data_IF_619193085025
#
_entry.id   IF_619193085025
#
_cell.length_a   1.000
_cell.length_b   1.000
_cell.length_c   1.000
_cell.angle_alpha   90.00
_cell.angle_beta   90.00
_cell.angle_gamma   90.00
#
_symmetry.space_group_name_H-M   'P 1'
#
loop_
_entity.id
_entity.type
_entity.pdbx_description
1 polymer ?
#
# COMPACT_ATOMS: atom_id res chain seq x y z
N UNK A 1 15.03 -15.12 18.99
CA UNK A 1 15.67 -13.97 19.82
C UNK A 1 15.10 -12.06 19.13
N UNK A 2 14.18 -11.14 20.05
CA UNK A 2 13.61 -10.61 18.76
C UNK A 2 15.18 -9.41 19.24
N UNK A 3 14.68 -9.04 17.91
CA UNK A 3 15.86 -7.82 17.30
C UNK A 3 14.61 -6.76 16.67
N UNK A 4 14.74 -5.72 17.04
CA UNK A 4 13.83 -4.48 16.79
C UNK A 4 15.07 -3.40 16.47
N UNK A 5 15.42 -2.91 15.53
CA UNK A 5 16.51 -1.87 15.17
C UNK A 5 15.76 -0.77 13.63
N UNK A 6 15.37 0.44 13.18
CA UNK A 6 16.24 1.57 13.32
C UNK A 6 15.77 2.93 13.44
N UNK A 7 16.93 3.91 13.75
CA UNK A 7 17.24 5.10 13.96
C UNK A 7 16.32 6.02 12.70
N UNK A 8 15.33 6.94 12.98
CA UNK A 8 15.45 8.23 12.33
C UNK A 8 15.05 9.54 13.39
N UNK A 9 16.14 9.87 13.13
CA UNK A 9 15.96 11.94 13.67
C UNK A 9 14.61 12.59 12.37
N UNK A 10 14.44 13.76 12.49
CA UNK A 10 14.06 14.43 13.64
C UNK A 10 12.84 15.25 13.26
N UNK A 11 12.00 16.55 13.82
CA UNK A 11 11.31 17.32 13.96
C UNK A 11 10.13 16.60 13.82
N UNK A 12 9.81 18.16 15.67
CA UNK A 12 8.74 18.48 15.89
C UNK A 12 8.21 17.53 17.49
N UNK A 13 8.27 18.04 18.87
CA UNK A 13 8.49 17.53 19.85
C UNK A 13 7.83 16.13 20.03
N UNK A 14 7.46 15.09 19.88
CA UNK A 14 6.96 13.78 20.27
C UNK A 14 8.79 13.22 20.47
N UNK A 15 8.88 12.54 21.79
CA UNK A 15 9.95 11.65 22.09
C UNK A 15 9.59 10.53 21.76
N UNK A 16 9.92 10.37 20.92
CA UNK A 16 9.53 8.96 20.17
C UNK A 16 10.67 8.06 21.09
N UNK A 17 10.40 7.16 22.26
CA UNK A 17 10.63 6.20 22.75
C UNK A 17 10.40 4.86 22.06
N UNK A 18 11.72 4.53 21.54
CA UNK A 18 11.29 2.81 21.31
C UNK A 18 12.22 2.02 22.05
N UNK A 19 10.77 1.65 22.87
CA UNK A 19 11.39 0.75 23.50
C UNK A 19 11.33 -1.34 23.19
N UNK A 20 12.34 -1.59 23.68
CA UNK A 20 12.02 -3.41 23.37
C UNK A 20 11.44 -3.81 24.34
N UNK A 21 10.30 -4.74 24.19
CA UNK A 21 9.53 -5.65 24.62
C UNK A 21 9.91 -5.81 26.17
N UNK A 22 11.43 -6.51 26.67
CA UNK A 22 11.96 -6.20 27.88
C UNK A 22 11.92 -4.99 28.56
N UNK A 23 12.40 -4.34 27.96
CA UNK A 23 12.31 -2.84 28.22
C UNK A 23 11.11 -2.07 29.29
N UNK A 24 9.80 -3.11 27.96
CA UNK A 24 8.60 -2.23 28.38
C UNK A 24 8.06 -3.23 29.78
N UNK A 25 8.63 -4.15 29.77
CA UNK A 25 8.10 -4.75 31.13
C UNK A 25 9.10 -4.22 32.37
N UNK A 26 9.96 -3.66 32.06
CA UNK A 26 11.44 -3.01 33.10
C UNK A 26 10.59 -1.62 33.58
N UNK A 27 10.09 -0.80 32.40
CA UNK A 27 9.71 0.67 32.89
C UNK A 27 8.43 0.98 32.83
N UNK A 28 7.73 -0.14 32.22
CA UNK A 28 6.04 0.42 32.15
C UNK A 28 5.21 -1.08 32.16
N UNK A 29 5.54 -2.07 33.23
CA UNK A 29 4.71 -3.36 33.61
C UNK A 29 3.33 -3.36 33.22
N UNK A 30 2.23 -1.84 33.43
CA UNK A 30 1.20 -1.79 33.38
C UNK A 30 0.62 -2.08 31.64
N UNK A 31 1.35 -1.90 31.20
CA UNK A 31 1.14 -1.89 29.59
C UNK A 31 1.28 -3.38 28.97
N UNK A 32 2.21 -4.23 29.65
CA UNK A 32 2.49 -5.58 29.66
C UNK A 32 1.18 -6.47 28.92
N UNK A 33 0.11 -6.33 30.18
CA UNK A 33 -0.89 -7.47 30.59
C UNK A 33 -2.27 -6.50 28.88
N UNK A 34 -1.95 -5.28 28.50
CA UNK A 34 -2.78 -4.74 27.61
C UNK A 34 -1.59 -5.25 26.15
N UNK A 35 -0.63 -5.03 26.20
CA UNK A 35 0.26 -5.84 24.68
C UNK A 35 0.03 -7.38 24.87
N UNK A 36 -0.02 -8.10 25.70
CA UNK A 36 -0.19 -9.56 25.77
C UNK A 36 -1.96 -9.72 25.67
N UNK A 37 -2.67 -9.02 25.52
CA UNK A 37 -3.99 -9.00 25.48
C UNK A 37 -4.21 -9.07 23.98
N UNK A 38 -3.45 -7.86 23.11
CA UNK A 38 -3.79 -7.42 22.11
C UNK A 38 -2.27 -8.41 21.27
N UNK A 39 -1.60 -9.07 21.56
CA UNK A 39 -0.53 -9.33 20.75
C UNK A 39 -1.16 -11.28 20.40
N UNK A 40 -2.60 -11.94 20.85
CA UNK A 40 -3.04 -12.93 20.17
C UNK A 40 -3.61 -12.39 18.96
N UNK A 41 -3.46 -11.50 18.67
CA UNK A 41 -3.92 -11.40 16.91
C UNK A 41 -2.39 -10.92 16.46
N UNK A 42 -2.04 -12.37 15.89
CA UNK A 42 -1.39 -12.23 14.81
C UNK A 42 -1.55 -11.07 13.70
N UNK A 43 -0.46 -10.44 12.95
CA UNK A 43 -0.64 -9.34 11.82
C UNK A 43 -0.85 -7.87 12.61
N UNK A 44 -1.08 -7.39 13.79
CA UNK A 44 -1.15 -5.80 13.73
C UNK A 44 0.15 -5.15 13.92
N UNK A 45 0.54 -4.30 13.20
CA UNK A 45 0.88 -2.71 13.77
C UNK A 45 0.42 -2.10 15.14
N UNK A 46 0.81 -2.46 16.43
CA UNK A 46 0.47 -1.86 17.35
C UNK A 46 0.95 -0.73 17.84
N UNK A 47 -0.11 0.69 17.72
CA UNK A 47 0.62 1.76 17.99
C UNK A 47 -0.20 2.24 19.47
N UNK A 48 0.44 2.55 20.27
CA UNK A 48 -0.18 2.76 21.85
C UNK A 48 0.46 4.06 21.90
N UNK A 49 -0.59 5.21 22.05
CA UNK A 49 0.05 6.76 22.74
C UNK A 49 -0.29 6.64 24.37
N UNK A 50 0.83 6.56 24.86
CA UNK A 50 0.89 6.61 26.16
C UNK A 50 1.07 7.71 26.74
N UNK A 51 0.55 8.69 28.12
CA UNK A 51 0.92 9.45 28.82
C UNK A 51 1.24 9.60 30.31
N UNK A 52 2.79 10.18 29.67
CA UNK A 52 3.64 9.84 30.85
C UNK A 52 4.57 11.85 31.42
N UNK A 53 4.34 11.66 32.42
CA UNK A 53 4.28 12.65 33.12
C UNK A 53 3.76 14.21 32.35
N UNK A 54 3.27 13.88 31.59
CA UNK A 54 2.16 15.26 30.68
C UNK A 54 2.99 15.16 29.18
N UNK A 55 3.75 14.79 29.03
CA UNK A 55 3.98 13.95 27.99
C UNK A 55 3.65 13.33 26.68
N UNK A 56 3.28 12.91 25.93
CA UNK A 56 2.72 11.61 24.82
C UNK A 56 3.61 10.91 23.73
N UNK A 57 3.92 9.64 24.58
CA UNK A 57 4.51 8.95 24.07
C UNK A 57 4.25 7.40 23.34
N UNK A 58 4.63 7.86 21.68
CA UNK A 58 3.66 6.61 21.06
C UNK A 58 4.67 5.68 21.13
N UNK A 59 4.24 4.29 21.46
CA UNK A 59 5.15 3.25 21.17
C UNK A 59 4.26 2.25 19.82
N UNK A 60 5.34 1.79 19.24
CA UNK A 60 5.07 0.87 17.79
C UNK A 60 5.56 -0.46 18.16
N UNK A 61 4.66 -1.29 17.91
CA UNK A 61 5.34 -3.12 17.79
C UNK A 61 5.18 -3.22 16.33
N UNK A 62 6.19 -3.29 15.98
CA UNK A 62 6.45 -4.20 14.58
C UNK A 62 6.50 -5.88 14.75
N UNK A 63 5.37 -6.57 14.25
CA UNK A 63 5.61 -8.13 14.34
C UNK A 63 6.43 -8.24 13.39
N UNK A 64 7.44 -8.99 13.46
CA UNK A 64 8.07 -9.93 12.11
C UNK A 64 7.97 -11.40 12.57
N UNK A 65 7.21 -12.22 11.65
CA UNK A 65 7.83 -13.57 11.65
C UNK A 65 8.83 -14.77 11.69
N UNK A 66 9.36 -14.95 12.11
CA UNK A 66 10.44 -15.38 12.40
C UNK A 66 10.42 -16.81 11.72
N UNK A 67 9.53 -16.61 10.42
CA UNK A 67 10.00 -17.42 8.92
C UNK A 67 11.63 -16.98 8.39
N UNK A 68 12.26 -17.38 8.66
CA UNK A 68 13.97 -16.89 8.79
C UNK A 68 14.41 -17.77 7.09
N UNK A 69 14.41 -17.90 6.21
CA UNK A 69 15.10 -18.13 5.26
C UNK A 69 14.26 -18.67 3.73
N UNK A 70 13.38 -16.88 3.51
CA UNK A 70 13.26 -17.09 1.86
C UNK A 70 14.30 -15.77 1.62
N UNK A 71 15.13 -15.88 0.92
CA UNK A 71 16.27 -14.89 0.51
C UNK A 71 15.32 -13.83 -0.22
N UNK A 72 14.39 -12.85 0.67
CA UNK A 72 13.63 -11.62 0.42
C UNK A 72 14.34 -11.16 -1.21
N UNK A 73 13.96 -11.36 -2.30
CA UNK A 73 14.36 -11.02 -3.88
C UNK A 73 13.68 -9.70 -3.87
N UNK A 74 15.01 -8.52 -3.87
CA UNK A 74 14.24 -7.09 -3.60
C UNK A 74 13.49 -6.90 -5.19
N UNK A 75 12.41 -6.69 -3.88
CA UNK A 75 10.96 -6.44 -5.44
C UNK A 75 11.76 -4.78 -5.78
N UNK A 76 11.77 -5.05 -7.41
CA UNK A 76 13.20 -3.83 -7.88
C UNK A 76 11.70 -3.29 -8.88
N UNK A 77 10.53 -2.72 -7.95
CA UNK A 77 9.68 -1.93 -8.77
C UNK A 77 9.39 -0.56 -8.72
N UNK A 78 9.20 -0.05 -9.68
CA UNK A 78 9.04 1.95 -9.27
C UNK A 78 7.63 2.34 -10.28
N UNK A 79 7.70 3.36 -10.26
CA UNK A 79 6.46 4.35 -11.20
C UNK A 79 7.45 5.18 -12.14
N UNK A 80 7.46 5.39 -12.87
CA UNK A 80 7.88 6.61 -13.98
C UNK A 80 6.99 7.21 -15.01
N UNK A 81 7.25 8.15 -15.12
CA UNK A 81 5.87 9.40 -16.11
C UNK A 81 6.11 8.74 -17.46
N UNK A 82 5.20 9.26 -18.32
CA UNK A 82 5.14 8.76 -19.57
C UNK A 82 4.81 10.22 -20.48
N UNK A 83 4.67 11.26 -19.34
CA UNK A 83 4.77 12.89 -19.87
C UNK A 83 6.52 12.64 -20.44
N UNK A 84 6.46 13.09 -21.84
CA UNK A 84 7.90 13.53 -22.28
C UNK A 84 8.86 12.67 -23.12
N UNK A 85 8.02 11.56 -23.53
CA UNK A 85 8.33 10.28 -23.77
C UNK A 85 9.11 9.03 -22.75
N UNK A 86 9.40 8.12 -23.20
CA UNK A 86 9.92 6.66 -22.25
C UNK A 86 10.97 7.05 -22.90
N UNK A 87 12.27 7.23 -21.81
CA UNK A 87 13.62 7.12 -21.71
C UNK A 87 13.57 5.33 -21.44
N UNK A 88 14.25 4.83 -22.17
CA UNK A 88 15.02 3.36 -21.88
C UNK A 88 15.72 3.40 -21.35
N UNK A 89 15.36 2.17 -19.54
CA UNK A 89 16.39 2.41 -19.28
C UNK A 89 16.88 0.71 -18.84
N UNK A 90 17.91 0.68 -18.83
CA UNK A 90 18.37 -0.93 -19.07
C UNK A 90 18.13 -1.61 -17.97
N UNK A 91 17.63 -2.92 -18.17
CA UNK A 91 17.12 -3.46 -17.16
C UNK A 91 15.83 -3.36 -16.86
N UNK A 92 15.40 -2.59 -17.12
CA UNK A 92 13.98 -2.48 -16.82
C UNK A 92 12.87 -2.78 -17.54
N UNK A 93 11.64 -3.94 -17.28
CA UNK A 93 10.27 -4.09 -18.08
C UNK A 93 9.32 -2.93 -17.94
N UNK A 94 8.69 -2.59 -18.72
CA UNK A 94 7.88 -0.96 -18.87
C UNK A 94 6.31 -1.76 -18.98
N UNK A 95 5.46 -1.13 -17.97
CA UNK A 95 4.21 -2.03 -18.04
C UNK A 95 3.04 -0.38 -18.22
N UNK A 96 2.06 -0.21 -18.96
CA UNK A 96 1.55 0.60 -19.02
C UNK A 96 0.61 0.85 -18.03
N UNK A 97 0.27 1.39 -16.75
CA UNK A 97 -1.13 1.48 -15.93
C UNK A 97 -1.62 2.53 -16.22
N UNK A 98 -1.92 2.53 -17.86
CA UNK A 98 -3.01 3.86 -18.02
C UNK A 98 -4.21 3.79 -17.86
N UNK A 99 -5.29 4.55 -18.41
CA UNK A 99 -6.83 4.17 -18.58
C UNK A 99 -7.51 2.96 -19.43
N UNK A 100 -6.47 2.50 -20.39
CA UNK A 100 -6.66 1.23 -21.06
C UNK A 100 -6.01 0.12 -20.59
N UNK A 101 -5.37 0.10 -19.61
CA UNK A 101 -5.05 -1.41 -18.39
C UNK A 101 -5.94 -1.54 -17.47
N UNK A 102 -6.10 -2.74 -16.99
CA UNK A 102 -6.63 -3.74 -16.24
C UNK A 102 -6.58 -2.13 -14.71
N UNK A 103 -5.08 -2.06 -14.40
CA UNK A 103 -4.70 -1.41 -13.61
C UNK A 103 -5.22 0.04 -13.95
N UNK A 104 -5.87 0.64 -14.78
CA UNK A 104 -5.80 2.17 -14.91
C UNK A 104 -6.79 2.54 -14.04
N UNK A 105 -6.23 4.45 -13.53
CA UNK A 105 -7.42 4.90 -12.51
C UNK A 105 -8.52 4.58 -12.97
N UNK A 106 -9.70 4.58 -12.89
CA UNK A 106 -10.84 5.11 -12.72
C UNK A 106 -10.93 6.41 -12.90
N UNK A 107 -10.71 7.32 -12.19
CA UNK A 107 -10.85 9.10 -11.38
C UNK A 107 -9.82 10.03 -12.28
N UNK A 108 -10.63 10.97 -12.22
CA UNK A 108 -9.95 11.62 -13.37
C UNK A 108 -9.26 13.27 -12.50
N UNK A 109 -8.03 13.33 -12.13
CA UNK A 109 -7.09 14.01 -11.26
C UNK A 109 -7.64 15.61 -11.99
N UNK A 110 -8.25 16.09 -11.83
CA UNK A 110 -7.98 17.80 -12.36
C UNK A 110 -7.47 18.46 -12.06
N UNK A 111 -6.77 19.05 -12.88
CA UNK A 111 -5.67 20.25 -12.69
C UNK A 111 -6.27 21.78 -12.47
N UNK A 112 -7.36 21.66 -12.56
CA UNK A 112 -8.21 22.86 -12.64
C UNK A 112 -7.90 24.10 -11.73
N UNK A 113 -7.50 23.28 -10.43
CA UNK A 113 -7.66 23.88 -9.63
C UNK A 113 -6.21 24.41 -8.81
N UNK A 114 -6.38 25.66 -7.93
CA UNK A 114 -5.25 25.99 -6.91
C UNK A 114 -4.16 25.08 -6.68
N UNK A 115 -3.29 25.48 -6.52
CA UNK A 115 -1.93 24.31 -6.08
C UNK A 115 -2.40 23.51 -4.46
N UNK A 116 -3.18 24.31 -3.53
CA UNK A 116 -2.93 23.46 -2.51
C UNK A 116 -4.69 22.59 -2.75
N UNK A 117 -5.90 22.93 -3.75
CA UNK A 117 -6.75 22.34 -3.81
C UNK A 117 -6.66 21.03 -4.94
N UNK A 118 -5.39 21.51 -5.90
CA UNK A 118 -4.97 20.02 -6.92
C UNK A 118 -4.20 19.02 -6.09
N UNK A 119 -3.71 19.42 -4.78
CA UNK A 119 -2.89 18.32 -3.80
C UNK A 119 -3.87 17.64 -3.35
N UNK A 120 -4.72 18.49 -2.33
CA UNK A 120 -6.19 17.57 -2.05
C UNK A 120 -7.31 16.81 -2.99
N UNK A 121 -7.53 17.24 -4.46
CA UNK A 121 -8.09 16.50 -5.15
C UNK A 121 -7.24 14.96 -5.18
N UNK A 122 -5.53 15.24 -5.82
CA UNK A 122 -4.79 14.26 -5.95
C UNK A 122 -5.39 13.29 -4.78
N UNK A 123 -4.96 13.41 -3.57
CA UNK A 123 -4.98 12.39 -2.41
C UNK A 123 -6.36 11.76 -2.41
N UNK A 124 -7.09 12.73 -2.54
CA UNK A 124 -8.85 12.30 -2.69
C UNK A 124 -8.88 10.95 -4.00
N UNK A 125 -8.60 11.48 -5.06
CA UNK A 125 -8.00 10.46 -5.94
C UNK A 125 -7.70 8.95 -5.97
N UNK A 126 -6.08 9.48 -5.13
CA UNK A 126 -5.75 7.99 -4.45
C UNK A 126 -6.31 7.45 -3.49
N UNK A 127 -7.08 8.12 -2.64
CA UNK A 127 -7.73 7.47 -1.66
C UNK A 127 -8.85 6.37 -2.46
N UNK A 128 -9.25 6.97 -3.27
CA UNK A 128 -10.20 6.43 -4.13
C UNK A 128 -10.07 5.18 -4.77
N UNK A 129 -9.17 5.34 -5.46
CA UNK A 129 -7.98 4.43 -6.60
C UNK A 129 -7.88 3.34 -5.50
N UNK A 130 -7.22 3.33 -4.11
CA UNK A 130 -6.94 2.44 -3.14
C UNK A 130 -7.95 1.57 -2.83
N UNK A 131 -9.55 2.38 -2.65
CA UNK A 131 -10.91 1.92 -2.23
C UNK A 131 -11.23 0.77 -3.23
N UNK A 132 -11.00 0.92 -4.58
CA UNK A 132 -11.44 0.72 -5.87
C UNK A 132 -10.69 -0.49 -6.19
N UNK A 133 -9.36 -0.71 -5.77
CA UNK A 133 -8.54 -1.75 -6.17
C UNK A 133 -8.90 -2.74 -4.83
N UNK A 134 -9.08 -2.42 -3.77
CA UNK A 134 -9.80 -3.64 -2.68
C UNK A 134 -11.19 -3.78 -3.14
N UNK A 135 -11.64 -3.24 -3.45
CA UNK A 135 -12.95 -4.04 -3.85
C UNK A 135 -13.24 -4.59 -4.83
N UNK A 136 -12.15 -4.73 -5.78
CA UNK A 136 -11.88 -5.61 -7.01
C UNK A 136 -11.04 -6.70 -6.20
N UNK A 137 -10.05 -6.74 -5.54
CA UNK A 137 -9.66 -7.74 -5.06
C UNK A 137 -10.50 -8.69 -4.13
N UNK A 138 -11.92 -8.05 -3.12
CA UNK A 138 -13.09 -8.61 -2.77
C UNK A 138 -14.04 -9.27 -3.49
N UNK A 139 -14.19 -8.31 -4.87
CA UNK A 139 -15.66 -9.05 -5.78
C UNK A 139 -14.73 -9.88 -6.46
N UNK A 140 -13.64 -10.29 -6.84
CA UNK A 140 -13.09 -11.16 -7.68
C UNK A 140 -13.19 -12.51 -7.11
N UNK A 141 -13.35 -13.03 -5.80
CA UNK A 141 -13.43 -14.19 -5.22
C UNK A 141 -15.34 -14.76 -5.36
N UNK A 142 -15.96 -13.74 -5.58
CA UNK A 142 -17.48 -13.96 -5.30
C UNK A 142 -17.78 -13.89 -7.25
N UNK A 143 -17.30 -12.99 -7.79
CA UNK A 143 -17.56 -12.82 -9.17
C UNK A 143 -16.59 -12.08 -9.91
N UNK A 144 -15.45 -12.84 -10.22
CA UNK A 144 -14.51 -12.64 -11.05
C UNK A 144 -14.64 -11.91 -12.64
N UNK A 145 -16.02 -11.89 -12.88
CA UNK A 145 -16.61 -11.49 -14.32
C UNK A 145 -17.41 -10.09 -13.79
N UNK A 146 -17.57 -9.51 -12.87
CA UNK A 146 -18.38 -8.24 -12.12
C UNK A 146 -17.02 -7.55 -12.82
N UNK A 147 -17.48 -6.29 -12.49
CA UNK A 147 -16.74 -4.84 -12.45
C UNK A 147 -17.95 -4.30 -11.08
N UNK A 148 -16.34 -3.75 -9.97
CA UNK A 148 -16.94 -2.73 -9.50
C UNK A 148 -17.56 -1.53 -9.50
N UNK A 149 -18.80 -1.10 -9.05
CA UNK A 149 -19.79 -0.01 -9.66
C UNK A 149 -18.98 1.22 -8.92
N UNK A 150 -19.14 1.82 -9.85
CA UNK A 150 -18.36 3.47 -9.46
C UNK A 150 -18.99 4.68 -9.03
N UNK A 151 -20.34 4.51 -8.90
CA UNK A 151 -21.44 5.24 -8.81
C UNK A 151 -22.12 5.43 -7.84
N UNK A 152 -21.37 4.79 -6.60
CA UNK A 152 -21.70 4.66 -5.32
C UNK A 152 -20.63 4.78 -4.17
N UNK A 153 -21.14 5.15 -2.74
CA UNK A 153 -20.18 4.81 -2.01
C UNK A 153 -19.53 5.64 -1.58
N UNK A 154 -17.80 5.32 -1.69
CA UNK A 154 -16.14 6.35 -1.50
C UNK A 154 -16.00 7.03 -2.96
N UNK A 155 -17.01 6.59 -4.20
CA UNK A 155 -17.02 7.12 -5.40
C UNK A 155 -17.87 8.38 -5.92
N UNK A 156 -19.17 8.37 -5.48
CA UNK A 156 -20.09 9.18 -5.75
C UNK A 156 -19.32 10.67 -5.89
N UNK A 157 -18.71 11.07 -5.26
CA UNK A 157 -18.26 12.69 -5.51
C UNK A 157 -16.54 12.88 -6.50
N UNK A 158 -15.91 11.83 -7.53
CA UNK A 158 -15.31 12.00 -8.03
C UNK A 158 -15.42 11.23 -9.68
N UNK A 159 -15.29 12.13 -10.46
CA UNK A 159 -15.48 12.35 -12.09
C UNK A 159 -14.60 10.72 -11.92
N UNK A 160 -15.39 10.17 -12.55
CA UNK A 160 -14.69 8.58 -13.64
C UNK A 160 -14.77 9.64 -14.86
N UNK A 161 -13.26 8.89 -15.76
CA UNK A 161 -12.85 9.35 -16.45
C UNK A 161 -13.97 8.27 -17.66
N UNK A 162 -14.11 9.17 -18.90
CA UNK A 162 -15.27 8.25 -19.91
C UNK A 162 -14.26 7.67 -21.05
N UNK A 163 -12.52 7.43 -20.68
CA UNK A 163 -11.66 6.63 -21.54
C UNK A 163 -11.77 5.31 -20.13
N UNK A 164 -11.91 4.64 -19.10
CA UNK A 164 -11.69 3.96 -18.30
C UNK A 164 -12.70 2.56 -18.76
N UNK A 165 -11.45 1.52 -18.81
CA UNK A 165 -12.33 0.79 -19.58
C UNK A 165 -13.18 -0.33 -18.87
N UNK A 166 -13.42 -0.15 -17.97
CA UNK A 166 -14.34 -0.70 -16.40
C UNK A 166 -13.91 -2.56 -16.76
N UNK A 167 -12.61 -2.64 -16.35
CA UNK A 167 -11.73 -4.26 -16.40
C UNK A 167 -13.08 -5.08 -15.23
N UNK A 168 -13.37 -6.38 -15.75
CA UNK A 168 -13.71 -7.27 -14.77
C UNK A 168 -12.80 -7.36 -13.41
N UNK A 169 -13.69 -7.82 -12.23
CA UNK A 169 -12.46 -7.76 -10.87
C UNK A 169 -11.56 -9.10 -11.35
N UNK A 170 -12.13 -9.72 -12.06
CA UNK A 170 -10.76 -11.11 -12.48
C UNK A 170 -9.56 -10.78 -13.40
N UNK A 171 -9.86 -9.61 -14.21
CA UNK A 171 -8.80 -9.30 -15.17
C UNK A 171 -8.01 -8.19 -14.46
N UNK A 172 -8.43 -7.58 -13.27
CA UNK A 172 -7.71 -6.84 -11.99
C UNK A 172 -6.64 -7.53 -11.55
N UNK A 173 -7.13 -8.41 -10.94
CA UNK A 173 -6.46 -9.31 -10.15
C UNK A 173 -5.34 -10.07 -11.05
N UNK A 174 -6.07 -10.52 -12.06
CA UNK A 174 -4.79 -11.35 -12.95
C UNK A 174 -3.97 -10.22 -13.07
N UNK A 175 -4.50 -9.68 -13.04
CA UNK A 175 -3.03 -8.62 -14.00
C UNK A 175 -2.09 -8.10 -12.50
N UNK A 176 -2.78 -7.70 -11.22
CA UNK A 176 -2.05 -7.73 -10.37
C UNK A 176 -0.68 -9.13 -9.56
N UNK A 177 -1.58 -10.47 -10.05
CA UNK A 177 -0.53 -11.42 -9.77
C UNK A 177 0.09 -11.62 -10.96
N UNK A 178 -0.25 -11.18 -12.13
CA UNK A 178 1.03 -11.24 -13.13
C UNK A 178 2.25 -10.34 -12.94
N UNK A 179 1.98 -8.66 -12.24
CA UNK A 179 3.30 -7.89 -12.19
C UNK A 179 3.62 -8.73 -10.70
N UNK A 180 2.94 -9.00 -9.73
CA UNK A 180 3.76 -9.37 -8.74
C UNK A 180 4.70 -10.80 -9.00
N UNK A 181 4.32 -11.97 -9.89
CA UNK A 181 4.94 -12.52 -9.95
C UNK A 181 6.28 -12.02 -11.20
N UNK A 182 5.83 -11.55 -11.77
CA UNK A 182 7.54 -10.97 -12.61
C UNK A 182 8.32 -10.05 -11.94
N UNK A 183 7.63 -9.46 -10.53
CA UNK A 183 8.42 -8.16 -9.84
C UNK A 183 9.40 -9.33 -9.10
N UNK A 184 9.19 -10.51 -9.17
CA UNK A 184 10.14 -11.34 -8.58
C UNK A 184 11.32 -11.58 -9.04
N UNK A 185 11.47 -11.79 -10.62
CA UNK A 185 12.42 -12.16 -11.55
C UNK A 185 12.99 -10.99 -11.69
N UNK A 186 12.48 -9.59 -12.21
CA UNK A 186 12.95 -8.82 -13.25
C UNK A 186 12.54 -7.19 -12.48
N UNK A 187 13.44 -5.91 -12.62
CA UNK A 187 13.19 -4.61 -12.39
C UNK A 187 11.78 -4.44 -13.47
N UNK A 188 10.93 -4.24 -12.52
CA UNK A 188 9.58 -3.65 -13.38
C UNK A 188 8.95 -1.97 -13.23
N UNK A 189 8.81 -1.15 -14.43
CA UNK A 189 8.62 -0.04 -14.30
C UNK A 189 7.08 0.14 -14.67
N UNK A 190 6.34 0.22 -13.87
CA UNK A 190 5.07 0.86 -13.62
C UNK A 190 5.06 2.43 -14.33
N UNK A 191 4.25 2.52 -16.24
CA UNK A 191 4.43 3.69 -16.50
C UNK A 191 3.00 4.99 -16.29
N UNK A 192 2.95 5.84 -15.92
CA UNK A 192 1.39 6.66 -15.76
C UNK A 192 2.21 8.27 -15.85
N UNK A 193 0.72 8.53 -16.32
CA UNK A 193 0.97 9.92 -16.70
C UNK A 193 0.74 10.42 -15.16
N UNK A 194 0.63 10.47 -14.19
CA UNK A 194 0.27 11.49 -12.58
C UNK A 194 1.51 11.74 -12.27
N UNK A 195 2.58 10.15 -12.09
CA UNK A 195 3.78 10.50 -12.40
C UNK A 195 4.81 11.62 -13.01
N UNK A 196 5.73 12.78 -12.36
CA UNK A 196 6.41 12.26 -10.84
C UNK A 196 5.72 12.38 -9.59
N UNK A 197 4.32 13.41 -9.30
CA UNK A 197 3.76 13.37 -8.18
C UNK A 197 3.25 11.92 -7.87
N UNK A 198 2.49 12.02 -6.58
CA UNK A 198 2.38 10.37 -6.13
C UNK A 198 1.46 10.05 -6.93
N UNK A 199 0.78 9.05 -7.46
CA UNK A 199 -0.44 8.75 -8.31
C UNK A 199 -0.78 7.11 -7.92
N UNK A 200 -1.62 6.28 -8.21
CA UNK A 200 -2.43 5.35 -8.22
C UNK A 200 -1.29 4.37 -8.68
N UNK A 201 -0.33 4.14 -9.50
CA UNK A 201 1.02 3.50 -9.64
C UNK A 201 1.88 3.49 -8.36
N UNK A 202 1.68 3.90 -7.24
CA UNK A 202 2.31 4.16 -6.04
C UNK A 202 1.53 2.66 -4.89
N UNK A 203 0.49 3.72 -5.29
CA UNK A 203 -1.09 2.26 -4.57
C UNK A 203 -0.41 0.90 -4.79
N UNK A 204 -0.69 0.57 -6.33
CA UNK A 204 -0.49 -0.57 -6.77
C UNK A 204 1.23 -1.03 -6.56
N UNK A 205 2.37 0.00 -6.12
CA UNK A 205 3.78 -1.10 -5.58
C UNK A 205 3.07 -1.02 -4.30
N UNK A 206 2.76 -0.23 -3.97
CA UNK A 206 2.20 -0.79 -2.01
C UNK A 206 1.34 -2.13 -1.83
N UNK A 207 0.25 -2.36 -2.98
CA UNK A 207 -0.41 -3.48 -2.56
C UNK A 207 0.86 -4.42 -3.13
N UNK A 208 1.43 -4.92 -4.08
CA UNK A 208 2.64 -5.89 -4.42
C UNK A 208 2.95 -5.96 -3.38
N UNK A 209 4.17 -4.93 -2.54
CA UNK A 209 4.39 -5.17 -1.53
C UNK A 209 4.00 -5.76 -0.62
N UNK A 210 2.78 -5.03 0.20
CA UNK A 210 1.87 -6.28 0.80
C UNK A 210 1.37 -7.26 0.64
N UNK A 211 1.51 -7.99 -0.69
CA UNK A 211 1.59 -9.66 -1.25
C UNK A 211 2.63 -10.39 -0.51
N UNK A 212 3.58 -9.50 -0.46
CA UNK A 212 4.58 -10.60 0.37
C UNK A 212 4.96 -11.02 1.93
N UNK A 213 4.22 -9.65 2.74
CA UNK A 213 3.80 -10.02 3.97
C UNK A 213 2.72 -10.01 4.68
N UNK A 214 1.65 -9.52 3.84
CA UNK A 214 0.14 -9.73 4.58
C UNK A 214 -0.61 -11.11 4.11
N UNK A 215 -0.16 -11.71 5.36
CA UNK A 215 -1.14 -12.88 5.03
C UNK A 215 -2.88 -13.07 4.52
N UNK A 216 -3.77 -12.10 4.84
CA UNK A 216 -5.04 -11.74 4.78
C UNK A 216 -5.08 -11.66 3.08
N UNK A 217 -4.18 -10.43 2.62
CA UNK A 217 -4.32 -10.34 1.11
C UNK A 217 -3.38 -11.67 0.12
N UNK A 218 -2.64 -12.54 1.17
CA UNK A 218 -1.84 -13.34 0.14
C UNK A 218 -3.20 -14.34 -0.11
N UNK A 219 -4.14 -14.68 1.27
CA UNK A 219 -5.00 -15.99 1.02
C UNK A 219 -6.69 -15.45 0.33
N UNK A 220 -6.56 -13.69 0.37
CA UNK A 220 -7.45 -13.21 -0.91
C UNK A 220 -7.27 -13.48 -1.79
N UNK A 221 -5.81 -13.35 -2.45
CA UNK A 221 -5.30 -13.83 -3.57
C UNK A 221 -4.94 -14.96 -4.26
N UNK A 222 -5.22 -16.10 -3.27
CA UNK A 222 -4.55 -17.47 -3.22
C UNK A 222 -3.44 -17.27 -3.47
N UNK A 223 -2.80 -16.72 -2.97
CA UNK A 223 -0.88 -16.92 -3.26
C UNK A 223 -0.46 -18.19 -2.52
N UNK A 224 0.27 -19.10 -3.16
CA UNK A 224 1.42 -20.00 -2.71
C UNK A 224 2.11 -19.16 -1.74
N UNK A 225 2.38 -19.72 -0.51
CA UNK A 225 3.54 -19.55 0.41
C UNK A 225 4.48 -19.28 -0.43
#
# INVERSE_FOLDING_TARGET
MRKLARSLSEGDKVSKCILDYNQIEQHHPELKLLIDSLLEEEDMTLIINHKVEGHVVQIRFDYYSDDEDESMEEFTIKTASMKGGIKSELGWTDFRIDRKSPLGNPFEITTKYPELAAIAARSKVIAAYKQWLWDNLKLAQKQPRASVPLETGAFANITVSYNFKHPSSGKVVSELKRLYELSKTRKVRLLCWCSPKSCHGDVIISCLQSMRTNRELRSLLNLRP
#
